data_IF_217356579259
#
_entry.id   IF_217356579259
#
_cell.length_a   1.000
_cell.length_b   1.000
_cell.length_c   1.000
_cell.angle_alpha   90.00
_cell.angle_beta   90.00
_cell.angle_gamma   90.00
#
_symmetry.space_group_name_H-M   'P 1'
#
loop_
_entity.id
_entity.type
_entity.pdbx_description
1 polymer ?
#
# COMPACT_ATOMS: atom_id res chain seq x y z
N UNK A 1 -12.04 -10.46 37.30
CA UNK A 1 -12.12 -9.09 36.29
C UNK A 1 -11.88 -9.41 34.98
N UNK A 2 -13.64 -9.17 34.75
CA UNK A 2 -14.14 -9.09 33.63
C UNK A 2 -14.51 -8.04 32.84
N UNK A 3 -13.51 -7.11 31.94
CA UNK A 3 -13.76 -6.39 30.82
C UNK A 3 -13.39 -7.32 29.66
N UNK A 4 -14.17 -7.80 29.70
CA UNK A 4 -14.44 -8.83 28.24
C UNK A 4 -15.19 -7.38 26.59
N UNK A 5 -14.30 -6.49 26.37
CA UNK A 5 -14.40 -5.67 25.41
C UNK A 5 -14.78 -6.01 24.13
N UNK A 6 -15.28 -5.81 22.74
CA UNK A 6 -15.47 -6.35 21.62
C UNK A 6 -14.37 -6.04 21.20
N UNK A 7 -13.83 -6.70 20.42
CA UNK A 7 -12.21 -6.02 19.53
C UNK A 7 -13.36 -6.24 18.17
N UNK A 8 -13.39 -4.87 16.95
CA UNK A 8 -13.79 -4.56 16.19
C UNK A 8 -12.65 -4.38 14.98
N UNK A 9 -12.44 -4.55 14.03
CA UNK A 9 -11.40 -4.42 12.57
C UNK A 9 -11.93 -4.28 11.58
N UNK A 10 -12.09 -2.98 10.97
CA UNK A 10 -12.30 -2.05 10.05
C UNK A 10 -11.30 -2.50 8.43
N UNK A 11 -12.23 -2.34 7.33
CA UNK A 11 -11.19 -2.45 6.32
C UNK A 11 -10.77 -1.34 5.42
N UNK A 12 -12.00 0.01 5.88
CA UNK A 12 -11.60 1.14 5.44
C UNK A 12 -11.62 1.94 6.25
N UNK A 13 -10.65 3.74 6.00
CA UNK A 13 -10.15 4.89 6.49
C UNK A 13 -11.67 5.83 6.40
N UNK A 14 -12.60 5.64 4.96
CA UNK A 14 -13.39 6.03 4.17
C UNK A 14 -14.68 6.36 4.96
N UNK A 15 -15.47 7.83 5.68
CA UNK A 15 -16.61 7.71 6.73
C UNK A 15 -17.78 6.61 5.98
N UNK A 16 -17.79 6.51 4.71
CA UNK A 16 -18.98 5.37 4.08
C UNK A 16 -18.72 3.97 4.53
N UNK A 17 -17.04 3.38 4.50
CA UNK A 17 -16.82 2.16 4.92
C UNK A 17 -16.69 2.04 5.95
N UNK A 18 -17.22 3.18 7.40
CA UNK A 18 -17.42 2.87 8.81
C UNK A 18 -18.70 2.02 9.33
N UNK A 19 -19.56 1.91 7.97
CA UNK A 19 -20.74 0.79 8.41
C UNK A 19 -20.88 -0.39 8.87
N UNK A 20 -19.68 -1.31 8.62
CA UNK A 20 -19.92 -2.66 9.03
C UNK A 20 -18.04 -3.21 9.79
N UNK A 21 -17.87 -3.58 10.99
CA UNK A 21 -16.85 -4.30 10.65
C UNK A 21 -16.50 -5.48 10.26
N UNK A 22 -15.33 -5.70 9.54
CA UNK A 22 -15.20 -7.05 9.04
C UNK A 22 -14.66 -8.54 9.59
N UNK A 23 -14.62 -7.56 11.02
CA UNK A 23 -14.04 -8.94 11.70
C UNK A 23 -14.35 -8.20 13.37
N UNK A 24 -14.96 -9.29 14.14
CA UNK A 24 -15.72 -8.73 15.18
C UNK A 24 -15.53 -9.96 15.96
N UNK A 25 -14.43 -9.61 17.20
CA UNK A 25 -14.05 -11.00 18.13
C UNK A 25 -14.45 -9.98 19.57
N UNK A 26 -15.35 -10.73 20.00
CA UNK A 26 -16.15 -11.10 21.47
C UNK A 26 -15.85 -12.42 22.70
N UNK A 27 -15.60 -11.75 23.59
CA UNK A 27 -15.53 -12.51 24.66
C UNK A 27 -14.63 -12.00 26.33
N UNK A 28 -14.59 -12.75 27.11
CA UNK A 28 -14.68 -11.86 28.07
C UNK A 28 -12.67 -12.01 28.67
N UNK A 29 -12.23 -13.42 27.91
CA UNK A 29 -11.06 -13.82 28.32
C UNK A 29 -9.80 -13.38 27.28
N UNK A 30 -9.05 -12.63 27.42
CA UNK A 30 -8.30 -11.63 26.65
C UNK A 30 -7.15 -12.82 25.88
N UNK A 31 -7.18 -14.02 26.47
CA UNK A 31 -6.16 -14.99 25.43
C UNK A 31 -6.81 -15.61 24.36
N UNK A 32 -8.01 -16.07 24.72
CA UNK A 32 -8.73 -15.89 23.54
C UNK A 32 -8.94 -15.43 22.65
N UNK A 33 -9.03 -14.51 23.36
CA UNK A 33 -9.55 -12.80 22.28
C UNK A 33 -7.88 -12.73 21.35
N UNK A 34 -7.19 -12.87 22.22
CA UNK A 34 -5.71 -12.78 21.05
C UNK A 34 -5.18 -14.11 19.91
N UNK A 35 -5.84 -15.44 20.22
CA UNK A 35 -5.49 -16.61 19.58
C UNK A 35 -6.39 -16.31 18.63
N UNK A 36 -7.68 -15.63 18.32
CA UNK A 36 -8.74 -15.47 17.47
C UNK A 36 -8.33 -14.72 16.84
N UNK A 37 -7.58 -13.53 16.86
CA UNK A 37 -7.30 -12.70 16.00
C UNK A 37 -5.84 -12.87 15.32
N UNK A 38 -5.07 -13.30 15.91
CA UNK A 38 -3.72 -14.59 15.44
C UNK A 38 -3.96 -15.14 14.48
N UNK A 39 -5.17 -16.09 14.33
CA UNK A 39 -5.89 -16.88 13.26
C UNK A 39 -6.23 -16.66 12.40
N UNK A 40 -7.46 -14.95 12.98
CA UNK A 40 -7.89 -14.37 11.26
C UNK A 40 -6.89 -13.92 10.24
N UNK A 41 -5.87 -13.58 11.23
CA UNK A 41 -4.97 -12.71 10.37
C UNK A 41 -4.06 -13.78 9.81
N UNK A 42 -4.14 -15.00 10.19
CA UNK A 42 -2.78 -16.02 9.69
C UNK A 42 -1.27 -15.81 10.34
N UNK A 43 -1.50 -14.93 11.53
CA UNK A 43 -0.16 -14.84 11.91
C UNK A 43 0.64 -15.98 12.37
N UNK A 44 1.91 -16.35 13.16
CA UNK A 44 2.88 -17.42 13.53
C UNK A 44 2.65 -17.05 15.08
N UNK A 45 2.06 -17.16 15.83
CA UNK A 45 1.94 -16.80 16.74
C UNK A 45 3.58 -16.60 17.71
N UNK A 46 5.05 -17.45 17.39
CA UNK A 46 5.95 -17.68 18.44
C UNK A 46 6.66 -16.10 17.73
N UNK A 47 6.48 -15.25 16.48
CA UNK A 47 7.28 -14.22 16.60
C UNK A 47 5.76 -12.96 17.03
N UNK A 48 4.51 -12.92 17.61
CA UNK A 48 4.17 -11.97 18.35
C UNK A 48 4.23 -11.94 19.90
N UNK A 49 5.11 -13.37 20.72
CA UNK A 49 5.23 -13.46 21.56
C UNK A 49 5.95 -11.84 22.56
N UNK A 50 5.13 -11.82 23.65
CA UNK A 50 5.47 -10.42 24.28
C UNK A 50 4.68 -9.40 24.10
N UNK A 51 3.96 -9.12 22.67
CA UNK A 51 2.96 -8.50 22.25
C UNK A 51 1.59 -8.18 23.26
N UNK A 52 1.11 -7.27 23.12
CA UNK A 52 -0.01 -7.29 24.54
C UNK A 52 -1.24 -7.15 23.17
N UNK A 53 -2.15 -7.08 23.61
CA UNK A 53 -4.12 -7.57 22.76
C UNK A 53 -3.64 -6.45 22.14
N UNK A 54 -3.70 -4.84 23.16
CA UNK A 54 -3.38 -3.93 22.16
C UNK A 54 -2.91 -3.19 21.05
N UNK A 55 -1.59 -3.78 21.35
CA UNK A 55 -1.04 -3.82 20.12
C UNK A 55 -1.41 -5.01 18.62
N UNK A 56 -1.86 -5.95 18.94
CA UNK A 56 -1.97 -6.64 17.91
C UNK A 56 -3.19 -6.69 17.54
N UNK A 57 -4.36 -5.47 18.00
CA UNK A 57 -5.50 -4.70 17.58
C UNK A 57 -5.23 -3.42 16.43
N UNK A 58 -3.94 -2.79 17.06
CA UNK A 58 -3.57 -2.36 16.29
C UNK A 58 -2.88 -2.42 14.87
N UNK A 59 -1.89 -3.82 15.04
CA UNK A 59 -1.15 -4.42 13.89
C UNK A 59 -2.69 -4.86 12.58
N UNK A 60 -3.33 -5.14 13.49
CA UNK A 60 -4.84 -6.07 12.68
C UNK A 60 -5.52 -4.81 11.70
N UNK A 61 -5.70 -3.97 12.28
CA UNK A 61 -6.03 -2.44 11.54
C UNK A 61 -5.56 -2.03 10.44
N UNK A 62 -3.74 -1.68 11.06
CA UNK A 62 -3.34 -1.36 9.87
C UNK A 62 -2.75 -2.33 8.26
N UNK A 63 -2.78 -3.82 8.83
CA UNK A 63 -2.64 -4.62 7.85
C UNK A 63 -4.43 -4.70 6.88
N UNK A 64 -5.18 -4.56 7.76
CA UNK A 64 -6.91 -4.35 6.77
C UNK A 64 -6.63 -3.69 5.98
N UNK A 65 -6.28 -2.07 6.82
CA UNK A 65 -6.34 -0.94 5.61
C UNK A 65 -5.24 -1.43 4.20
N UNK A 66 -3.94 -1.97 4.74
CA UNK A 66 -3.21 -2.33 3.85
C UNK A 66 -3.81 -2.96 2.47
N UNK A 67 -4.62 -4.10 2.85
CA UNK A 67 -4.99 -5.36 2.07
C UNK A 67 -6.26 -4.36 1.08
N UNK A 68 -6.61 -3.26 1.99
CA UNK A 68 -8.14 -2.64 1.60
C UNK A 68 -7.55 -1.78 0.37
N UNK A 69 -6.26 -0.86 0.40
CA UNK A 69 -5.88 -0.65 -0.33
C UNK A 69 -4.91 -1.48 -1.82
N UNK A 70 -4.61 -2.31 -1.53
CA UNK A 70 -3.89 -3.12 -2.29
C UNK A 70 -5.08 -3.80 -3.37
N UNK A 71 -6.37 -4.14 -3.06
CA UNK A 71 -7.45 -5.05 -3.76
C UNK A 71 -7.62 -3.62 -4.19
N UNK A 72 -8.00 -2.42 -3.76
CA UNK A 72 -8.77 -1.64 -4.13
C UNK A 72 -8.42 -0.46 -5.32
N UNK A 73 -7.08 0.58 -4.95
CA UNK A 73 -5.92 0.68 -5.40
C UNK A 73 -5.04 0.36 -6.69
N UNK A 74 -4.71 -1.36 -6.41
CA UNK A 74 -3.77 -2.02 -7.64
C UNK A 74 -4.14 -3.21 -7.77
N UNK A 75 -5.63 -3.06 -7.78
CA UNK A 75 -6.16 -4.39 -8.22
C UNK A 75 -6.12 -5.78 -7.99
N UNK A 76 -5.49 -5.73 -6.88
CA UNK A 76 -4.53 -6.95 -6.29
C UNK A 76 -5.64 -8.26 -5.63
N UNK A 77 -5.40 -8.95 -5.79
CA UNK A 77 -6.16 -10.47 -5.65
C UNK A 77 -5.24 -11.89 -4.90
N UNK A 78 -5.78 -12.48 -3.71
CA UNK A 78 -5.33 -13.29 -3.06
C UNK A 78 -5.41 -14.85 -3.95
N UNK A 79 -3.92 -14.77 -4.23
CA UNK A 79 -3.86 -16.24 -4.82
C UNK A 79 -3.30 -17.26 -3.74
N UNK A 80 -4.02 -18.59 -3.84
CA UNK A 80 -4.16 -19.68 -2.85
C UNK A 80 -2.90 -20.24 -3.28
N UNK A 81 -1.76 -20.50 -2.84
CA UNK A 81 -0.55 -21.37 -3.05
C UNK A 81 -1.09 -22.47 -1.82
N UNK A 82 -0.82 -23.51 -2.50
CA UNK A 82 -0.93 -24.46 -1.57
C UNK A 82 -0.27 -24.85 -0.62
N UNK A 83 0.27 -25.01 0.33
CA UNK A 83 0.96 -24.78 2.11
C UNK A 83 2.06 -25.61 1.40
N UNK A 84 3.16 -25.19 1.35
CA UNK A 84 3.92 -26.63 1.14
C UNK A 84 4.59 -26.83 2.43
N UNK A 85 4.78 -27.77 2.91
CA UNK A 85 4.89 -28.48 4.43
C UNK A 85 6.07 -28.20 4.68
N UNK A 86 6.03 -27.23 6.18
CA UNK A 86 7.26 -26.82 6.37
C UNK A 86 8.57 -27.84 6.54
N UNK A 87 9.63 -27.71 5.70
CA UNK A 87 10.64 -27.98 6.20
C UNK A 87 11.50 -27.83 7.11
N UNK A 88 11.25 -28.72 8.20
CA UNK A 88 12.78 -28.20 9.44
C UNK A 88 13.77 -28.07 8.92
N UNK A 89 14.31 -27.03 8.30
CA UNK A 89 16.04 -26.43 8.56
C UNK A 89 17.03 -26.64 9.65
N UNK A 90 17.25 -27.64 10.22
CA UNK A 90 18.58 -28.26 11.14
C UNK A 90 19.60 -27.65 10.36
N UNK A 91 20.40 -27.11 10.37
CA UNK A 91 21.90 -27.31 9.80
C UNK A 91 22.35 -26.42 9.24
N UNK A 92 22.90 -25.22 9.07
CA UNK A 92 23.23 -24.41 8.63
C UNK A 92 24.99 -25.09 7.84
N UNK A 93 25.06 -25.00 6.66
CA UNK A 93 26.48 -25.62 5.94
C UNK A 93 26.83 -24.01 4.65
N UNK A 94 28.02 -23.53 4.51
CA UNK A 94 28.23 -22.25 3.87
C UNK A 94 28.51 -22.56 2.09
N UNK A 95 27.93 -21.52 1.97
CA UNK A 95 28.37 -20.78 0.08
C UNK A 95 29.12 -21.71 -0.42
N UNK A 96 28.29 -22.19 -1.89
CA UNK A 96 28.90 -22.26 -3.23
C UNK A 96 28.09 -21.41 -3.93
N UNK A 97 28.36 -20.05 -4.83
CA UNK A 97 27.76 -19.74 -5.65
C UNK A 97 27.82 -20.26 -7.50
N UNK A 98 27.23 -19.83 -8.39
CA UNK A 98 26.14 -20.83 -8.89
C UNK A 98 26.28 -21.75 -10.56
N UNK A 99 25.87 -22.34 -11.08
CA UNK A 99 25.63 -22.75 -12.32
C UNK A 99 24.65 -21.62 -12.97
N UNK A 100 25.14 -20.84 -14.44
CA UNK A 100 24.12 -19.68 -14.73
C UNK A 100 23.42 -20.02 -15.27
N UNK A 101 22.29 -19.02 -15.70
CA UNK A 101 21.67 -18.63 -16.90
C UNK A 101 20.11 -19.31 -16.59
N UNK A 102 19.32 -18.86 -15.95
CA UNK A 102 18.15 -18.39 -16.79
C UNK A 102 17.24 -16.74 -15.39
N UNK A 103 17.83 -16.05 -14.98
CA UNK A 103 17.22 -15.40 -14.04
C UNK A 103 16.50 -13.98 -14.95
N UNK A 104 15.20 -14.07 -15.13
CA UNK A 104 14.70 -13.04 -15.87
C UNK A 104 15.16 -11.68 -15.17
N UNK A 105 15.27 -11.52 -14.13
CA UNK A 105 15.99 -9.98 -13.58
C UNK A 105 16.95 -9.91 -14.18
N UNK A 106 18.18 -10.49 -14.37
CA UNK A 106 19.20 -10.57 -15.03
C UNK A 106 18.99 -9.60 -16.55
N UNK A 107 18.28 -10.34 -17.26
CA UNK A 107 17.90 -9.60 -18.44
C UNK A 107 17.68 -8.51 -18.62
N UNK A 108 16.53 -8.04 -17.74
CA UNK A 108 16.21 -6.94 -17.89
C UNK A 108 17.25 -5.68 -17.27
N UNK A 109 18.11 -6.19 -16.62
CA UNK A 109 19.80 -5.28 -16.36
C UNK A 109 20.13 -5.05 -17.87
N UNK A 110 20.56 -6.18 -18.50
CA UNK A 110 21.48 -5.80 -19.50
C UNK A 110 20.75 -4.92 -20.70
N UNK A 111 19.12 -5.25 -20.50
CA UNK A 111 18.75 -4.07 -22.06
C UNK A 111 18.55 -2.81 -21.30
N UNK A 112 18.66 -2.54 -20.06
CA UNK A 112 18.91 -0.81 -19.38
C UNK A 112 20.66 -0.47 -19.99
N UNK A 113 21.61 -1.63 -19.96
CA UNK A 113 23.02 -0.96 -19.80
C UNK A 113 23.21 -1.39 -21.69
N UNK A 114 22.50 -1.49 -22.41
CA UNK A 114 22.58 -1.16 -24.17
C UNK A 114 22.42 -0.26 -24.54
N UNK A 115 21.45 0.72 -24.10
CA UNK A 115 20.72 1.95 -24.63
C UNK A 115 21.57 3.02 -24.67
N UNK A 116 22.75 3.41 -24.94
CA UNK A 116 23.14 4.14 -25.75
C UNK A 116 21.92 5.26 -26.48
N UNK A 117 22.19 6.54 -26.18
CA UNK A 117 20.83 7.16 -26.64
C UNK A 117 20.98 7.65 -28.06
N UNK A 118 20.61 6.57 -28.61
CA UNK A 118 20.80 7.03 -30.25
C UNK A 118 20.38 8.60 -29.92
N UNK A 119 21.19 9.74 -30.63
CA UNK A 119 20.44 10.55 -31.45
C UNK A 119 19.61 10.92 -32.38
N UNK A 120 18.51 10.35 -32.40
CA UNK A 120 17.28 10.36 -33.46
C UNK A 120 16.44 11.53 -32.87
N UNK A 121 15.80 12.56 -34.19
CA UNK A 121 15.29 13.58 -33.71
C UNK A 121 14.00 13.70 -33.47
N UNK A 122 13.95 13.12 -32.06
CA UNK A 122 12.66 13.98 -31.68
C UNK A 122 12.89 15.34 -31.15
N UNK A 123 11.96 16.01 -31.42
CA UNK A 123 11.32 17.50 -31.27
C UNK A 123 11.53 17.37 -29.56
N UNK A 124 12.95 18.07 -29.40
CA UNK A 124 12.41 18.46 -28.08
C UNK A 124 11.00 19.20 -27.24
N UNK A 125 10.31 18.41 -26.50
CA UNK A 125 8.90 19.17 -26.17
C UNK A 125 9.42 20.82 -26.17
N UNK A 126 8.58 21.24 -26.56
CA UNK A 126 9.20 23.21 -26.58
C UNK A 126 9.32 23.23 -25.24
N UNK A 127 10.04 23.78 -25.16
CA UNK A 127 11.16 24.28 -23.30
C UNK A 127 9.54 25.15 -22.71
N UNK A 128 8.94 23.85 -21.84
CA UNK A 128 7.67 24.35 -20.98
C UNK A 128 7.77 25.36 -20.21
N UNK A 129 7.54 26.54 -20.70
CA UNK A 129 7.55 27.82 -19.55
C UNK A 129 6.74 27.36 -18.63
N UNK A 130 7.56 28.31 -17.16
CA UNK A 130 6.81 27.59 -16.04
C UNK A 130 5.57 28.20 -15.98
N UNK A 131 5.12 26.93 -15.79
CA UNK A 131 3.38 26.99 -15.30
C UNK A 131 3.36 26.88 -13.54
N UNK A 132 2.62 27.73 -13.62
CA UNK A 132 2.35 28.18 -12.28
C UNK A 132 1.48 27.03 -11.82
N UNK A 133 1.01 26.52 -10.73
CA UNK A 133 0.67 25.65 -10.18
C UNK A 133 -0.84 25.34 -10.20
N UNK A 134 -2.07 26.58 -10.77
CA UNK A 134 -2.86 26.64 -11.37
C UNK A 134 -2.87 26.05 -12.97
N UNK A 135 -1.61 26.46 -13.53
CA UNK A 135 -1.43 25.77 -14.92
C UNK A 135 -1.25 24.13 -15.14
N UNK A 136 -0.73 23.66 -13.68
CA UNK A 136 -0.37 22.43 -13.68
C UNK A 136 -1.83 21.55 -13.17
N UNK A 137 -2.57 22.19 -12.27
CA UNK A 137 -4.16 21.70 -11.48
C UNK A 137 -4.78 21.79 -12.90
N UNK A 138 -4.95 22.56 -13.95
CA UNK A 138 -5.97 22.73 -14.73
C UNK A 138 -5.70 21.33 -15.99
N UNK A 139 -3.98 21.06 -16.41
CA UNK A 139 -3.68 19.92 -17.30
C UNK A 139 -4.07 18.71 -16.61
N UNK A 140 -3.99 18.43 -15.47
CA UNK A 140 -3.94 17.12 -14.49
C UNK A 140 -5.08 16.60 -15.50
N UNK A 141 -4.54 15.57 -16.09
CA UNK A 141 -5.93 14.18 -16.30
C UNK A 141 -6.35 12.95 -15.81
N UNK A 142 -5.45 13.34 -14.64
CA UNK A 142 -5.89 12.00 -13.49
C UNK A 142 -6.48 12.53 -12.00
N UNK A 143 -6.82 11.89 -11.19
CA UNK A 143 -7.59 12.44 -10.09
C UNK A 143 -6.05 12.31 -9.05
N UNK A 144 -5.08 11.11 -9.58
CA UNK A 144 -3.99 10.90 -8.75
C UNK A 144 -3.04 12.12 -9.26
N UNK A 145 -2.41 12.48 -10.31
CA UNK A 145 -2.30 13.76 -10.73
C UNK A 145 -2.50 15.14 -9.51
N UNK A 146 -3.55 15.20 -9.61
CA UNK A 146 -4.25 16.23 -8.50
C UNK A 146 -4.03 16.38 -6.91
N UNK A 147 -3.94 14.90 -6.67
CA UNK A 147 -3.24 14.75 -5.32
C UNK A 147 -1.90 14.87 -4.98
N UNK A 148 -1.07 14.26 -6.02
CA UNK A 148 0.44 14.34 -5.93
C UNK A 148 0.61 15.88 -6.19
N UNK A 149 0.09 16.96 -6.65
CA UNK A 149 0.18 18.53 -6.92
C UNK A 149 0.00 18.75 -5.65
N UNK A 150 -1.20 17.94 -4.83
CA UNK A 150 -2.04 19.18 -3.84
C UNK A 150 -0.62 18.79 -2.23
N UNK A 151 -0.22 17.44 -2.59
CA UNK A 151 0.82 16.67 -1.61
C UNK A 151 1.73 17.90 -2.05
N UNK A 152 2.75 17.82 -2.69
CA UNK A 152 3.79 18.65 -3.13
C UNK A 152 3.79 20.55 -3.05
N UNK A 153 2.71 20.98 -3.08
CA UNK A 153 2.41 22.25 -2.91
C UNK A 153 1.11 22.57 -1.99
N UNK A 154 1.57 22.32 -1.15
CA UNK A 154 0.27 22.50 0.06
C UNK A 154 0.28 23.70 0.70
N UNK A 155 1.35 24.45 1.04
CA UNK A 155 1.21 25.50 1.35
C UNK A 155 0.76 27.02 0.48
N UNK A 156 0.93 26.68 -1.02
CA UNK A 156 0.27 27.55 -1.93
C UNK A 156 -1.15 27.19 -2.31
N UNK A 157 -1.58 25.97 -1.75
CA UNK A 157 -3.15 25.46 -1.82
C UNK A 157 -3.55 25.85 -0.54
N UNK A 158 -3.27 26.37 0.76
CA UNK A 158 -3.45 26.52 1.11
C UNK A 158 -3.82 28.62 1.55
N UNK A 159 -2.69 28.91 0.64
CA UNK A 159 -2.42 30.53 0.92
C UNK A 159 -3.78 31.20 -0.17
N UNK A 160 -3.98 30.30 -1.34
CA UNK A 160 -5.03 30.96 -2.57
C UNK A 160 -5.96 29.76 -2.90
N UNK A 161 -7.19 30.21 -2.43
CA UNK A 161 -8.56 29.53 -2.26
C UNK A 161 -8.51 28.86 -4.02
N UNK A 162 -8.36 29.68 -4.81
CA UNK A 162 -8.48 29.76 -6.25
C UNK A 162 -8.31 28.69 -6.49
N UNK A 163 -6.50 27.62 -6.52
CA UNK A 163 -6.49 26.44 -6.58
C UNK A 163 -7.13 25.66 -6.06
N UNK A 164 -7.50 25.50 -4.83
CA UNK A 164 -8.78 24.66 -4.37
C UNK A 164 -9.74 24.75 -4.77
N UNK A 165 -10.64 25.36 -5.68
CA UNK A 165 -11.49 25.49 -6.22
C UNK A 165 -11.19 25.22 -7.53
N UNK A 166 -10.42 25.35 -8.36
CA UNK A 166 -10.00 24.79 -9.52
C UNK A 166 -9.85 23.39 -9.53
N UNK A 167 -8.96 22.75 -8.51
CA UNK A 167 -8.64 21.50 -8.24
C UNK A 167 -10.07 20.51 -7.97
N UNK A 168 -11.05 21.54 -7.28
CA UNK A 168 -12.25 20.54 -7.33
C UNK A 168 -13.39 20.49 -8.56
N UNK A 169 -12.65 21.62 -9.76
CA UNK A 169 -13.80 21.55 -10.85
C UNK A 169 -13.14 20.51 -11.79
N UNK A 170 -11.82 20.65 -11.73
CA UNK A 170 -10.96 19.74 -12.55
C UNK A 170 -11.35 18.56 -12.35
N UNK A 171 -11.26 18.03 -10.88
CA UNK A 171 -11.38 16.57 -9.89
C UNK A 171 -12.90 15.82 -10.84
N UNK A 172 -13.37 17.09 -10.79
CA UNK A 172 -15.00 16.40 -11.40
C UNK A 172 -15.26 16.30 -12.75
N UNK A 173 -13.94 16.96 -13.78
CA UNK A 173 -13.82 16.60 -15.06
C UNK A 173 -13.61 15.93 -15.65
N UNK A 174 -12.51 15.09 -14.45
CA UNK A 174 -11.80 13.69 -14.76
C UNK A 174 -12.68 12.75 -13.83
N UNK A 175 -13.71 12.63 -13.01
CA UNK A 175 -14.16 11.77 -12.64
C UNK A 175 -15.47 11.04 -13.27
#
# INVERSE_FOLDING_TARGET
>A
MSNGGNISIKYGDKKDDFHAPWLTIGGEDVHDQRLRLIAAFGWNAAELEGQTLAQLVVRADQEAKGLYKLRNDLGATVVSTPQAPAVSQAGAAPIGQPPASDDPWAQAQAASAAADPAAGAGQAPAQAQPQTLMDKVKAANTVRELQMLWRDNKAEWEADAAIGAAAKERKAAIA
#
